data_IF_905091889304
#
_entry.id   IF_905091889304
#
_cell.length_a   1.000
_cell.length_b   1.000
_cell.length_c   1.000
_cell.angle_alpha   90.00
_cell.angle_beta   90.00
_cell.angle_gamma   90.00
#
_symmetry.space_group_name_H-M   'P 1'
#
loop_
_entity.id
_entity.type
_entity.pdbx_description
1 polymer ?
#
# COMPACT_ATOMS: atom_id res chain seq x y z
N UNK A 1 -3.76 -2.21 -26.47
CA UNK A 1 -3.12 -1.74 -25.11
C UNK A 1 -3.93 -1.57 -23.91
N UNK A 2 -5.01 -1.01 -24.18
CA UNK A 2 -5.49 -0.79 -23.31
C UNK A 2 -5.77 -1.34 -21.84
N UNK A 3 -6.90 -2.31 -22.16
CA UNK A 3 -7.15 -3.52 -21.71
C UNK A 3 -5.98 -4.22 -20.77
N UNK A 4 -4.98 -4.53 -21.35
CA UNK A 4 -3.70 -5.48 -20.76
C UNK A 4 -2.62 -4.67 -19.74
N UNK A 5 -2.79 -3.32 -19.83
CA UNK A 5 -2.89 -2.13 -18.67
C UNK A 5 -3.55 -2.21 -17.54
N UNK A 6 -4.82 -2.14 -18.10
CA UNK A 6 -5.93 -1.52 -16.72
C UNK A 6 -6.06 -3.22 -15.88
N UNK A 7 -5.76 -4.65 -16.52
CA UNK A 7 -5.46 -5.60 -15.84
C UNK A 7 -4.78 -5.44 -15.15
N UNK A 8 -3.54 -5.54 -15.69
CA UNK A 8 -2.05 -5.42 -14.54
C UNK A 8 -2.12 -4.59 -13.71
N UNK A 9 -2.69 -2.87 -13.75
CA UNK A 9 -2.71 -2.18 -12.70
C UNK A 9 -3.48 -2.04 -12.08
N UNK A 10 -4.87 -3.11 -12.31
CA UNK A 10 -5.78 -3.64 -11.29
C UNK A 10 -5.31 -4.73 -9.98
N UNK A 11 -4.33 -5.62 -10.98
CA UNK A 11 -3.88 -6.32 -10.00
C UNK A 11 -2.71 -5.87 -8.80
N UNK A 12 -1.81 -4.84 -9.36
CA UNK A 12 -1.37 -4.44 -8.54
C UNK A 12 -1.90 -3.81 -7.51
N UNK A 13 -2.86 -2.69 -7.80
CA UNK A 13 -3.55 -2.08 -7.08
C UNK A 13 -4.65 -2.89 -5.86
N UNK A 14 -5.15 -3.91 -6.26
CA UNK A 14 -5.67 -4.89 -5.41
C UNK A 14 -4.59 -5.34 -3.96
N UNK A 15 -3.54 -5.25 -4.99
CA UNK A 15 -2.40 -6.06 -3.56
C UNK A 15 -1.38 -5.40 -3.19
N UNK A 16 -2.04 -3.98 -3.57
CA UNK A 16 -1.22 -2.87 -2.71
C UNK A 16 -2.28 -2.11 -1.71
N UNK A 17 -3.58 -2.30 -1.90
CA UNK A 17 -4.52 -2.07 -1.30
C UNK A 17 -4.73 -3.13 0.30
N UNK A 18 -4.04 -4.48 -0.29
CA UNK A 18 -4.20 -5.59 0.96
C UNK A 18 -3.09 -5.27 1.59
N UNK A 19 -1.94 -5.06 1.77
CA UNK A 19 -0.71 -4.45 1.92
C UNK A 19 -0.90 -3.29 2.89
N UNK A 20 -1.65 -2.35 2.56
CA UNK A 20 -2.18 -1.92 3.24
C UNK A 20 -3.08 -1.83 4.02
N UNK A 21 -4.29 -2.78 3.72
CA UNK A 21 -4.76 -3.26 5.19
C UNK A 21 -3.97 -4.13 6.17
N UNK A 22 -2.95 -4.85 5.86
CA UNK A 22 -2.21 -5.88 6.21
C UNK A 22 -1.38 -5.01 7.72
N UNK A 23 -0.67 -3.92 6.91
CA UNK A 23 -0.07 -3.00 7.71
C UNK A 23 -0.69 -2.01 9.02
N UNK A 24 -1.91 -1.44 8.34
CA UNK A 24 -2.92 -1.03 9.54
C UNK A 24 -3.51 -1.76 10.29
N UNK A 25 -3.59 -3.40 9.87
CA UNK A 25 -4.52 -4.43 11.15
C UNK A 25 -3.22 -4.70 12.14
N UNK A 26 -1.87 -4.85 11.67
CA UNK A 26 -0.57 -5.44 12.35
C UNK A 26 -0.71 -4.21 13.40
N UNK A 27 -0.64 -2.54 12.58
CA UNK A 27 -0.09 -1.72 13.56
C UNK A 27 -0.84 -1.86 14.66
N UNK A 28 -2.38 -1.84 14.39
CA UNK A 28 -3.69 -1.89 15.32
C UNK A 28 -3.67 -2.89 16.52
N UNK A 29 -3.29 -4.09 16.08
CA UNK A 29 -2.73 -5.05 16.91
C UNK A 29 -1.10 -4.58 17.83
N UNK A 30 -0.47 -4.15 17.09
CA UNK A 30 1.01 -3.70 18.14
C UNK A 30 0.32 -2.83 19.36
N UNK A 31 -0.43 -2.32 18.88
CA UNK A 31 -1.07 -0.94 19.99
C UNK A 31 -1.76 -1.77 21.13
N UNK A 32 -2.64 -2.74 20.81
CA UNK A 32 -3.26 -3.27 21.35
C UNK A 32 -2.66 -4.44 22.65
N UNK A 33 -1.51 -4.69 22.22
CA UNK A 33 -0.65 -5.83 23.05
C UNK A 33 0.02 -5.14 23.55
N UNK A 34 0.74 -3.62 23.34
CA UNK A 34 0.92 -2.70 24.32
C UNK A 34 0.79 -2.21 25.37
N UNK A 35 -0.80 -2.28 25.37
CA UNK A 35 -1.37 -1.34 26.18
C UNK A 35 -1.68 -2.46 26.98
N UNK A 36 -1.71 -3.81 26.88
CA UNK A 36 -1.69 -4.64 27.68
C UNK A 36 -0.91 -5.51 28.15
N UNK A 37 0.83 -4.71 28.15
CA UNK A 37 1.77 -5.14 28.27
C UNK A 37 2.86 -6.09 27.69
N UNK A 38 1.69 -6.71 26.79
CA UNK A 38 2.50 -7.55 25.71
C UNK A 38 3.43 -7.37 24.99
N UNK A 39 4.57 -7.07 25.37
CA UNK A 39 5.59 -5.88 24.81
C UNK A 39 6.24 -6.79 24.35
N UNK A 40 6.85 -8.45 23.92
CA UNK A 40 6.80 -9.48 22.93
C UNK A 40 5.94 -9.44 21.02
N UNK A 41 4.60 -9.83 21.93
CA UNK A 41 4.09 -9.82 20.59
C UNK A 41 3.31 -8.03 20.10
N UNK A 42 3.69 -7.56 21.15
CA UNK A 42 3.48 -5.78 20.48
C UNK A 42 4.37 -6.19 19.24
N UNK A 43 6.06 -5.77 19.68
CA UNK A 43 7.21 -5.77 18.81
C UNK A 43 6.68 -6.57 17.41
N UNK A 44 6.63 -7.55 17.16
CA UNK A 44 6.38 -9.14 16.54
C UNK A 44 4.83 -8.39 15.58
N UNK A 45 3.96 -7.44 16.00
CA UNK A 45 3.03 -6.98 14.70
C UNK A 45 3.36 -5.76 14.67
N UNK A 46 4.06 -5.10 14.96
CA UNK A 46 4.99 -3.95 14.45
C UNK A 46 5.54 -4.06 13.59
N UNK A 47 6.31 -5.41 13.91
CA UNK A 47 7.44 -5.58 12.77
C UNK A 47 6.71 -6.33 11.72
N UNK A 48 5.35 -6.83 11.42
CA UNK A 48 4.84 -7.35 10.39
C UNK A 48 4.19 -5.82 9.67
N UNK A 49 3.64 -4.95 10.55
CA UNK A 49 2.98 -3.47 9.98
C UNK A 49 4.58 -2.92 9.27
N UNK A 50 5.52 -2.93 9.41
CA UNK A 50 6.88 -2.38 9.01
C UNK A 50 7.02 -3.30 7.74
N UNK A 51 6.88 -4.78 7.32
CA UNK A 51 7.26 -5.14 6.43
C UNK A 51 6.29 -5.23 5.44
N UNK A 52 4.62 -5.01 5.70
CA UNK A 52 3.67 -4.79 5.07
C UNK A 52 4.08 -3.71 3.93
N UNK A 53 4.22 -2.51 5.41
CA UNK A 53 4.11 -1.27 4.66
C UNK A 53 5.20 -1.08 3.27
N UNK A 54 7.00 -1.49 3.66
CA UNK A 54 7.79 -1.90 2.83
C UNK A 54 7.15 -2.93 1.51
N UNK A 55 6.45 -3.73 1.41
CA UNK A 55 5.91 -4.49 0.45
C UNK A 55 4.64 -3.59 -0.50
N UNK A 56 4.54 -2.68 0.51
CA UNK A 56 3.08 -1.73 -0.63
C UNK A 56 4.01 -0.35 -0.75
N UNK A 57 4.98 -0.19 -0.64
CA UNK A 57 5.79 0.80 -0.60
C UNK A 57 6.35 0.35 -2.32
N UNK A 58 7.08 -0.95 -2.46
CA UNK A 58 7.46 -1.60 -3.89
C UNK A 58 6.04 -1.86 -4.83
N UNK A 59 5.13 -1.79 -4.60
CA UNK A 59 3.64 -2.53 -5.42
C UNK A 59 3.67 -0.79 -5.72
N UNK A 60 3.48 0.35 -4.92
CA UNK A 60 3.29 1.42 -5.14
C UNK A 60 4.66 1.86 -6.51
N UNK A 61 5.75 1.65 -6.69
CA UNK A 61 6.50 1.98 -7.47
C UNK A 61 6.15 1.10 -8.80
N UNK A 62 5.87 -0.20 -8.67
CA UNK A 62 5.59 -0.71 -9.68
C UNK A 62 4.61 0.10 -10.66
N UNK A 63 3.45 0.37 -9.86
CA UNK A 63 2.18 0.93 -10.63
C UNK A 63 2.97 2.10 -11.27
N UNK A 64 3.49 3.09 -10.72
CA UNK A 64 4.18 4.24 -11.17
C UNK A 64 4.83 3.62 -12.47
N UNK A 65 5.29 3.03 -12.43
CA UNK A 65 6.69 2.39 -13.36
C UNK A 65 5.71 2.17 -14.68
N UNK A 66 4.34 1.50 -14.27
CA UNK A 66 3.64 1.10 -15.26
C UNK A 66 2.52 2.21 -15.83
N UNK A 67 2.55 3.27 -14.87
CA UNK A 67 1.65 4.85 -15.49
C UNK A 67 2.53 5.17 -16.26
N UNK A 68 3.90 5.46 -16.20
CA UNK A 68 4.63 6.25 -17.14
C UNK A 68 5.12 5.81 -18.44
N UNK A 69 4.95 4.13 -18.55
CA UNK A 69 4.97 3.76 -20.14
C UNK A 69 3.60 3.44 -20.18
N UNK A 70 2.85 3.78 -19.72
CA UNK A 70 1.33 3.48 -20.48
C UNK A 70 1.14 4.56 -21.24
N UNK A 71 0.35 3.95 -22.47
CA UNK A 71 -0.05 4.96 -23.57
C UNK A 71 -1.96 5.01 -23.78
N UNK A 72 -1.79 5.72 -22.84
CA UNK A 72 -2.80 6.54 -22.13
C UNK A 72 -3.13 8.07 -22.11
N UNK A 73 -4.46 8.89 -21.95
CA UNK A 73 -4.29 10.24 -22.10
C UNK A 73 -3.12 10.66 -20.68
N UNK A 74 -3.12 12.02 -20.62
CA UNK A 74 -2.30 12.66 -19.66
C UNK A 74 -3.01 13.17 -18.20
N UNK A 75 -4.11 13.48 -18.98
CA UNK A 75 -5.58 13.43 -17.94
C UNK A 75 -5.55 12.07 -16.87
N UNK A 76 -6.03 11.06 -17.33
CA UNK A 76 -6.54 9.62 -16.77
C UNK A 76 -4.91 8.99 -16.33
N UNK A 77 -3.86 9.90 -16.51
CA UNK A 77 -2.37 9.53 -15.61
C UNK A 77 -2.71 9.84 -14.28
N UNK A 78 -2.86 11.59 -14.59
CA UNK A 78 -2.90 11.97 -13.70
C UNK A 78 -4.21 11.46 -12.37
N UNK A 79 -4.61 11.20 -12.83
CA UNK A 79 -6.32 10.50 -11.78
C UNK A 79 -5.91 9.38 -11.12
N UNK A 80 -4.88 8.37 -11.68
CA UNK A 80 -4.36 7.58 -11.34
C UNK A 80 -3.10 7.68 -10.29
N UNK A 81 -2.59 8.74 -10.88
CA UNK A 81 -1.82 9.46 -9.78
C UNK A 81 -2.20 10.31 -8.29
N UNK A 82 -3.18 10.89 -8.78
CA UNK A 82 -3.63 10.99 -7.66
C UNK A 82 -4.24 10.02 -6.56
N UNK A 83 -5.17 9.38 -7.40
CA UNK A 83 -5.95 7.65 -6.36
C UNK A 83 -4.52 7.22 -5.93
N UNK A 84 -3.16 6.67 -5.78
CA UNK A 84 -2.07 6.48 -5.48
C UNK A 84 -1.44 6.99 -3.98
N UNK A 85 -1.73 8.29 -4.29
CA UNK A 85 -1.41 9.66 -3.40
C UNK A 85 -2.29 9.38 -1.93
N UNK A 86 -3.43 9.50 -2.67
CA UNK A 86 -4.61 9.64 -1.74
C UNK A 86 -4.44 8.29 -0.49
N UNK A 87 -4.10 7.19 -1.07
CA UNK A 87 -4.17 5.74 -0.30
C UNK A 87 -2.58 5.47 0.68
N UNK A 88 -1.71 6.40 -0.19
CA UNK A 88 -0.36 6.49 0.19
C UNK A 88 -0.69 7.68 1.70
N UNK A 89 -0.98 8.37 1.85
CA UNK A 89 -1.35 8.79 2.78
C UNK A 89 -2.02 8.00 4.07
N UNK A 90 -2.95 7.25 3.85
CA UNK A 90 -3.12 5.97 5.02
C UNK A 90 -2.04 5.09 5.56
N UNK A 91 -1.16 4.74 4.63
CA UNK A 91 0.20 4.53 5.12
C UNK A 91 1.03 5.46 5.75
N UNK A 92 1.12 6.42 6.00
CA UNK A 92 1.64 7.15 6.69
C UNK A 92 1.23 7.59 8.04
N UNK A 93 -0.15 7.41 8.45
CA UNK A 93 -0.44 7.43 9.62
C UNK A 93 0.32 6.47 10.31
N UNK A 94 0.92 5.29 9.79
CA UNK A 94 1.00 4.42 10.86
C UNK A 94 2.37 4.15 10.93
N UNK A 95 3.06 5.12 9.99
CA UNK A 95 4.61 5.07 10.28
C UNK A 95 5.03 6.49 11.65
#
# INVERSE_FOLDING_TARGET
MPQKFYKKFKKLMEKYLDKIDDSVESFKNAIEYFNSMRTGEARTELAKSMNAEKEADELRRKMIYLLEEADISPELKEDFFHLIKRIEVIADYVK
#
